data_IF_122678226458
#
_entry.id   IF_122678226458
#
_cell.length_a   1.000
_cell.length_b   1.000
_cell.length_c   1.000
_cell.angle_alpha   90.00
_cell.angle_beta   90.00
_cell.angle_gamma   90.00
#
_symmetry.space_group_name_H-M   'P 1'
#
loop_
_entity.id
_entity.type
_entity.pdbx_description
1 polymer ?
#
# COMPACT_ATOMS: atom_id res chain seq x y z
N UNK A 1 0.62 3.90 17.63
CA UNK A 1 0.53 2.06 17.61
C UNK A 1 0.96 2.32 19.29
N UNK A 2 0.98 0.72 19.14
CA UNK A 2 1.45 0.41 20.55
C UNK A 2 2.85 -0.30 20.96
N UNK A 3 3.55 0.17 19.85
CA UNK A 3 5.13 0.27 20.22
C UNK A 3 5.75 1.31 19.21
N UNK A 4 5.04 3.02 19.65
CA UNK A 4 5.93 3.87 19.23
C UNK A 4 7.29 4.64 19.82
N UNK A 5 7.69 4.01 20.67
CA UNK A 5 9.10 4.09 21.47
C UNK A 5 9.94 3.24 20.48
N UNK A 6 9.46 2.14 19.71
CA UNK A 6 10.42 1.14 19.22
C UNK A 6 10.46 2.01 17.54
N UNK A 7 9.83 2.82 16.65
CA UNK A 7 9.53 3.02 15.54
C UNK A 7 8.09 3.54 15.31
N UNK A 8 7.98 5.36 15.00
CA UNK A 8 6.68 5.17 14.89
C UNK A 8 7.39 6.89 13.88
N UNK A 9 5.98 7.06 13.15
CA UNK A 9 5.71 7.98 11.81
C UNK A 9 4.66 9.15 11.84
N UNK A 10 4.54 10.25 11.35
CA UNK A 10 3.72 11.20 11.64
C UNK A 10 2.83 10.68 10.61
N UNK A 11 1.79 10.22 10.75
CA UNK A 11 0.34 10.36 9.67
C UNK A 11 -0.53 11.43 9.76
N UNK A 12 -1.44 11.35 8.91
CA UNK A 12 -2.32 12.53 8.08
C UNK A 12 -4.03 11.16 8.46
N UNK A 13 -4.22 10.48 9.86
CA UNK A 13 -4.59 9.04 10.14
C UNK A 13 -5.86 9.70 9.53
N UNK A 14 -7.01 8.72 9.61
CA UNK A 14 -8.52 8.94 9.36
C UNK A 14 -9.30 10.17 9.03
N UNK A 15 -8.43 11.27 9.67
CA UNK A 15 -9.49 12.70 9.58
C UNK A 15 -10.07 12.74 7.91
N UNK A 16 -9.43 12.87 6.96
CA UNK A 16 -10.26 12.70 5.80
C UNK A 16 -10.90 12.09 5.51
N UNK A 17 -11.31 10.88 5.57
CA UNK A 17 -11.95 9.80 5.36
C UNK A 17 -13.22 10.10 6.88
N UNK A 18 -13.09 10.48 7.69
CA UNK A 18 -14.25 10.48 8.30
C UNK A 18 -15.16 12.05 7.76
N UNK A 19 -14.09 13.15 7.60
CA UNK A 19 -14.46 14.30 6.98
C UNK A 19 -15.50 14.31 6.15
N UNK A 20 -15.24 13.44 5.47
CA UNK A 20 -15.48 13.73 3.28
C UNK A 20 -16.63 12.23 3.95
N UNK A 21 -16.89 11.92 5.44
CA UNK A 21 -18.07 10.50 5.35
C UNK A 21 -17.39 9.70 4.06
N UNK A 22 -16.52 9.20 4.01
CA UNK A 22 -15.68 8.24 2.86
C UNK A 22 -15.96 6.90 3.49
N UNK A 23 -16.02 6.94 4.91
CA UNK A 23 -16.12 5.28 5.42
C UNK A 23 -17.18 4.59 5.14
N UNK A 24 -18.13 5.29 5.30
CA UNK A 24 -19.90 4.48 4.47
C UNK A 24 -19.69 4.11 3.15
N UNK A 25 -19.04 4.66 2.39
CA UNK A 25 -18.60 3.98 0.78
C UNK A 25 -17.09 3.04 0.75
N UNK A 26 -16.76 2.87 1.54
CA UNK A 26 -15.40 1.45 1.38
C UNK A 26 -16.62 0.31 1.42
N UNK A 27 -16.62 -0.62 0.62
CA UNK A 27 -17.31 -1.55 0.26
C UNK A 27 -16.26 -3.09 0.51
N UNK A 28 -15.22 -2.84 0.24
CA UNK A 28 -13.90 -4.09 0.40
C UNK A 28 -12.53 -3.40 0.79
N UNK A 29 -11.89 -4.04 2.07
CA UNK A 29 -10.49 -3.43 2.25
C UNK A 29 -9.48 -4.38 1.83
N UNK A 30 -8.71 -4.03 1.45
CA UNK A 30 -7.47 -4.55 1.46
C UNK A 30 -6.27 -5.25 1.68
N UNK A 31 -6.17 -5.57 2.87
CA UNK A 31 -4.63 -6.05 3.57
C UNK A 31 -2.99 -6.11 3.38
N UNK A 32 -2.06 -5.81 2.74
CA UNK A 32 -1.08 -6.60 2.12
C UNK A 32 -0.65 -7.24 2.75
N UNK A 33 0.08 -7.16 4.14
CA UNK A 33 0.52 -7.77 5.18
C UNK A 33 -0.10 -7.47 6.91
N UNK A 34 0.87 -8.04 7.72
CA UNK A 34 0.84 -8.55 8.98
C UNK A 34 1.00 -7.08 9.89
N UNK A 35 1.69 -5.92 9.10
CA UNK A 35 2.76 -5.16 10.09
C UNK A 35 1.81 -4.10 10.10
N UNK A 36 2.65 -3.30 11.25
CA UNK A 36 1.51 -2.20 12.27
C UNK A 36 1.75 -1.01 10.76
N UNK A 37 2.15 -0.88 9.80
CA UNK A 37 2.18 0.11 8.88
C UNK A 37 1.32 -0.21 7.94
N UNK A 38 0.74 -1.45 7.72
CA UNK A 38 -0.46 -1.73 7.04
C UNK A 38 -1.69 -2.51 7.41
N UNK A 39 -1.93 -2.97 9.03
CA UNK A 39 -2.14 -3.12 9.69
C UNK A 39 -2.72 -2.57 10.91
N UNK A 40 -3.65 -1.48 11.32
CA UNK A 40 -3.70 -0.70 11.92
C UNK A 40 -5.35 -0.72 12.65
N UNK A 41 -5.34 -1.54 14.00
CA UNK A 41 -6.47 -2.51 14.28
C UNK A 41 -7.92 -1.38 14.56
N UNK A 42 -7.09 0.10 14.93
CA UNK A 42 -7.98 1.39 15.11
C UNK A 42 -7.96 2.13 13.98
N UNK A 43 -7.95 1.88 13.22
CA UNK A 43 -8.33 2.56 11.99
C UNK A 43 -9.94 1.79 11.37
N UNK A 44 -9.17 0.46 11.87
CA UNK A 44 -10.52 -0.48 11.23
C UNK A 44 -11.69 -0.58 11.88
N UNK A 45 -11.03 -0.01 13.15
CA UNK A 45 -12.78 -0.30 13.72
C UNK A 45 -13.99 1.11 13.66
N UNK A 46 -13.06 1.62 12.60
CA UNK A 46 -14.03 2.75 11.91
C UNK A 46 -15.27 1.85 10.69
N UNK A 47 -14.94 0.78 10.63
CA UNK A 47 -15.76 -0.06 9.60
C UNK A 47 -16.40 -1.29 10.31
N UNK A 48 -17.50 -1.65 10.19
CA UNK A 48 -18.13 -3.08 10.19
C UNK A 48 -17.77 -4.60 10.13
N UNK A 49 -17.38 -5.15 11.48
CA UNK A 49 -16.56 -6.57 11.33
C UNK A 49 -16.76 -7.07 10.75
N UNK A 50 -17.99 -7.33 9.82
CA UNK A 50 -18.78 -8.13 8.48
C UNK A 50 -17.95 -7.43 7.42
N UNK A 51 -17.35 -6.26 6.59
CA UNK A 51 -16.93 -5.65 5.71
C UNK A 51 -15.53 -7.11 5.56
N UNK A 52 -15.78 -6.99 3.99
CA UNK A 52 -15.15 -7.84 3.25
C UNK A 52 -14.02 -7.49 3.36
N UNK A 53 -12.84 -8.13 3.86
CA UNK A 53 -11.14 -8.23 3.86
C UNK A 53 -10.21 -9.18 3.04
N UNK A 54 -9.96 -8.58 2.05
CA UNK A 54 -8.66 -9.60 1.37
C UNK A 54 -7.26 -9.29 2.15
N UNK A 55 -6.79 -10.55 2.17
CA UNK A 55 -5.35 -10.26 3.20
C UNK A 55 -4.02 -11.88 3.19
N UNK A 56 -3.05 -11.24 3.37
CA UNK A 56 -2.22 -12.35 3.91
C UNK A 56 -2.69 -13.28 4.99
N UNK A 57 -2.59 -14.41 5.28
CA UNK A 57 -2.75 -15.40 6.35
C UNK A 57 -2.40 -14.93 7.54
N UNK A 58 -1.13 -14.30 8.04
CA UNK A 58 -1.03 -13.69 9.13
C UNK A 58 -1.48 -12.72 9.60
N UNK A 59 -1.96 -11.82 9.11
CA UNK A 59 -2.48 -10.72 9.00
C UNK A 59 -4.14 -11.30 9.37
N UNK A 60 -4.87 -12.03 8.55
CA UNK A 60 -6.20 -12.61 9.01
C UNK A 60 -6.28 -13.55 10.29
N UNK A 61 -5.27 -13.42 10.73
CA UNK A 61 -4.52 -14.26 12.32
C UNK A 61 -5.64 -13.22 13.32
N UNK A 62 -4.66 -12.26 13.32
CA UNK A 62 -4.57 -11.08 13.72
C UNK A 62 -6.20 -10.16 13.39
N UNK A 63 -6.49 -10.53 12.63
CA UNK A 63 -8.58 -9.94 12.42
C UNK A 63 -9.07 -10.62 13.08
N UNK A 64 -9.17 -12.45 12.60
CA UNK A 64 -9.84 -13.08 13.84
C UNK A 64 -9.83 -12.62 15.12
N UNK A 65 -8.76 -12.90 15.88
CA UNK A 65 -8.77 -12.31 16.86
C UNK A 65 -9.67 -11.02 17.66
N UNK A 66 -9.52 -10.48 16.46
CA UNK A 66 -9.82 -8.93 16.73
C UNK A 66 -11.54 -8.94 16.27
N UNK A 67 -12.14 -9.85 16.00
CA UNK A 67 -13.84 -9.88 15.93
C UNK A 67 -13.92 -9.57 13.96
N UNK A 68 -13.19 -9.93 13.29
CA UNK A 68 -13.64 -9.33 11.69
C UNK A 68 -14.13 -11.07 11.57
N UNK A 69 -15.16 -11.07 10.63
CA UNK A 69 -15.59 -12.89 10.38
C UNK A 69 -15.70 -12.57 9.06
N UNK A 70 -15.23 -12.14 7.96
CA UNK A 70 -15.58 -11.91 6.20
C UNK A 70 -13.96 -11.53 6.08
N UNK A 71 -13.30 -12.56 6.14
CA UNK A 71 -11.83 -12.28 5.95
C UNK A 71 -11.61 -13.15 4.90
N UNK A 72 -10.90 -12.69 3.88
CA UNK A 72 -10.58 -14.06 2.67
C UNK A 72 -8.84 -13.81 2.75
N UNK A 73 -8.16 -15.17 3.09
CA UNK A 73 -6.68 -15.57 2.49
C UNK A 73 -6.40 -15.14 1.33
N UNK A 74 -5.60 -14.16 0.19
CA UNK A 74 -5.46 -14.33 -0.83
C UNK A 74 -3.94 -15.21 -1.12
N UNK A 75 -4.21 -15.87 -2.46
CA UNK A 75 -3.01 -16.36 -2.99
C UNK A 75 -2.69 -15.67 -4.38
N UNK A 76 -1.94 -16.13 -4.49
CA UNK A 76 -0.50 -15.38 -5.56
C UNK A 76 -1.05 -15.98 -6.97
N UNK A 77 -1.28 -15.02 -7.63
CA UNK A 77 -1.40 -15.08 -9.44
C UNK A 77 -2.99 -15.16 -8.94
N UNK A 78 -4.17 -15.46 -8.43
CA UNK A 78 -5.60 -15.41 -8.00
C UNK A 78 -6.09 -14.19 -8.44
N UNK A 79 -7.10 -14.38 -8.99
CA UNK A 79 -7.83 -13.06 -9.24
C UNK A 79 -9.69 -13.63 -8.22
N UNK A 80 -9.93 -12.25 -7.47
CA UNK A 80 -11.33 -12.15 -6.93
C UNK A 80 -11.98 -11.35 -7.43
N UNK A 81 -13.13 -11.21 -7.10
CA UNK A 81 -14.17 -10.21 -7.86
C UNK A 81 -15.03 -9.54 -6.64
N UNK A 82 -14.31 -8.33 -6.91
CA UNK A 82 -14.63 -6.77 -5.80
C UNK A 82 -16.12 -6.54 -6.20
N UNK A 83 -17.27 -6.86 -5.90
CA UNK A 83 -18.55 -6.52 -6.78
C UNK A 83 -17.80 -6.03 -8.48
N UNK A 84 -18.13 -5.24 -8.91
CA UNK A 84 -17.71 -4.69 -10.53
C UNK A 84 -16.26 -4.45 -10.67
N UNK A 85 -15.39 -4.45 -10.04
CA UNK A 85 -14.31 -5.01 -9.88
C UNK A 85 -13.41 -6.08 -9.64
N UNK A 86 -12.20 -6.17 -10.25
CA UNK A 86 -11.72 -7.36 -10.03
C UNK A 86 -9.87 -6.95 -9.50
N UNK A 87 -9.91 -8.21 -8.33
CA UNK A 87 -8.34 -8.04 -7.79
C UNK A 87 -7.53 -9.26 -8.56
N UNK A 88 -6.64 -8.79 -8.34
CA UNK A 88 -5.43 -9.78 -8.59
C UNK A 88 -4.33 -9.56 -8.38
N UNK A 89 -3.61 -10.62 -7.56
CA UNK A 89 -2.96 -10.85 -6.43
C UNK A 89 -1.23 -11.43 -7.18
N UNK A 90 -0.60 -10.92 -7.09
CA UNK A 90 0.59 -10.63 -7.71
C UNK A 90 2.04 -10.83 -6.25
N UNK A 91 3.30 -11.44 -6.61
CA UNK A 91 3.95 -11.48 -5.94
C UNK A 91 4.97 -10.71 -5.43
N UNK A 92 4.91 -10.16 -4.30
CA UNK A 92 5.85 -8.64 -4.12
C UNK A 92 7.23 -9.07 -4.23
N UNK A 93 8.24 -8.28 -4.47
CA UNK A 93 9.82 -8.68 -4.55
C UNK A 93 10.91 -9.01 -3.12
N UNK A 94 11.62 -9.70 -2.79
CA UNK A 94 12.31 -9.31 -1.79
C UNK A 94 12.70 -8.15 -1.59
N UNK A 95 12.61 -8.23 0.22
CA UNK A 95 12.81 -8.95 1.15
C UNK A 95 10.99 -9.62 1.34
N UNK A 96 9.89 -8.93 0.51
CA UNK A 96 8.78 -9.55 1.37
C UNK A 96 7.82 -10.37 0.42
N UNK A 97 8.34 -10.99 -0.49
CA UNK A 97 7.96 -12.26 -1.47
C UNK A 97 7.38 -13.21 -0.81
N UNK A 98 7.46 -13.67 1.03
CA UNK A 98 6.55 -14.60 1.50
C UNK A 98 5.56 -13.97 2.20
N UNK A 99 5.75 -12.49 2.62
CA UNK A 99 5.08 -11.34 3.95
C UNK A 99 4.21 -10.99 3.55
N UNK A 100 4.21 -10.33 2.34
CA UNK A 100 3.16 -9.53 1.12
C UNK A 100 2.88 -9.66 0.14
N UNK A 101 2.03 -8.92 -0.90
CA UNK A 101 1.74 -9.29 -1.90
C UNK A 101 1.67 -7.74 -2.44
N UNK A 102 1.84 -7.61 -4.06
CA UNK A 102 1.16 -6.50 -4.90
C UNK A 102 0.11 -7.20 -5.85
N UNK A 103 -0.85 -5.88 -6.07
CA UNK A 103 -1.94 -6.49 -6.70
C UNK A 103 -2.35 -5.30 -7.61
N UNK A 104 -3.19 -5.74 -8.36
CA UNK A 104 -4.17 -4.80 -9.45
C UNK A 104 -5.92 -4.79 -9.25
N UNK A 105 -6.22 -3.82 -8.73
CA UNK A 105 -7.80 -3.45 -9.18
C UNK A 105 -7.83 -3.41 -10.49
N UNK A 106 -8.80 -3.96 -11.40
CA UNK A 106 -9.42 -3.39 -12.66
C UNK A 106 -10.47 -3.86 -13.24
N UNK A 107 -11.29 -3.07 -13.85
CA UNK A 107 -12.66 -2.98 -14.34
C UNK A 107 -12.43 -2.66 -16.23
N UNK A 108 -13.48 -2.90 -16.54
CA UNK A 108 -13.65 -2.79 -17.99
C UNK A 108 -12.75 -1.48 -18.70
N UNK A 109 -12.82 -0.44 -18.05
CA UNK A 109 -12.11 0.98 -18.07
C UNK A 109 -10.99 0.91 -17.87
N UNK A 110 -10.58 0.76 -16.82
CA UNK A 110 -9.00 1.11 -15.53
C UNK A 110 -8.46 0.12 -15.19
N UNK A 111 -7.12 0.38 -14.96
CA UNK A 111 -6.31 -1.26 -14.15
C UNK A 111 -5.57 0.30 -13.89
N UNK A 112 -5.45 -0.57 -12.38
CA UNK A 112 -4.33 0.33 -11.37
C UNK A 112 -3.97 -0.61 -10.48
N UNK A 113 -2.07 -0.81 -10.62
CA UNK A 113 -1.93 -1.67 -9.50
C UNK A 113 -1.09 -1.02 -8.80
N UNK A 114 -0.91 -1.80 -7.08
CA UNK A 114 -0.40 -1.03 -6.04
C UNK A 114 0.82 -2.20 -5.41
N UNK A 115 1.93 -1.83 -5.85
CA UNK A 115 2.73 -2.22 -4.55
C UNK A 115 3.06 -1.36 -3.21
N UNK A 116 3.65 -2.13 -2.47
CA UNK A 116 3.81 -0.82 -0.90
C UNK A 116 5.20 -0.78 -0.97
N UNK A 117 5.86 -2.18 -1.21
CA UNK A 117 7.19 -2.17 -1.08
C UNK A 117 8.28 -2.12 -2.38
N UNK A 118 8.16 -3.47 -2.86
CA UNK A 118 9.76 -3.88 -3.61
C UNK A 118 8.61 -4.85 -4.36
N UNK A 119 9.09 -4.07 -6.48
CA UNK A 119 8.62 -4.69 -6.87
C UNK A 119 8.95 -6.31 -7.48
N UNK A 120 8.47 -6.51 -7.89
CA UNK A 120 8.68 -8.17 -8.47
C UNK A 120 9.00 -8.10 -9.84
N UNK A 121 10.59 -8.35 -10.36
CA UNK A 121 10.99 -8.18 -11.47
C UNK A 121 10.37 -9.00 -12.65
N UNK A 122 9.80 -10.40 -11.96
CA UNK A 122 9.03 -11.01 -12.94
C UNK A 122 7.97 -11.31 -13.29
N UNK A 123 6.97 -10.19 -12.71
CA UNK A 123 5.55 -9.42 -12.81
C UNK A 123 5.90 -9.15 -13.91
N UNK A 124 4.56 -9.96 -14.43
CA UNK A 124 4.08 -9.57 -16.00
C UNK A 124 2.94 -8.79 -16.27
N UNK A 125 2.37 -7.32 -16.56
CA UNK A 125 1.42 -6.91 -15.85
C UNK A 125 1.28 -5.62 -17.60
N UNK A 126 -0.38 -6.04 -18.26
CA UNK A 126 0.24 -5.30 -19.29
C UNK A 126 -1.14 -4.11 -19.47
N UNK A 127 -0.90 -2.87 -19.76
CA UNK A 127 -2.14 -1.84 -19.77
C UNK A 127 -2.45 -1.31 -17.95
N UNK A 128 -1.44 -1.03 -17.51
CA UNK A 128 -1.52 -0.11 -16.62
C UNK A 128 -1.92 1.47 -16.65
N UNK A 129 -2.99 1.69 -16.39
CA UNK A 129 -3.36 2.78 -16.49
C UNK A 129 -2.72 4.05 -15.14
N UNK A 130 -2.89 3.31 -13.79
CA UNK A 130 -1.97 3.81 -12.93
C UNK A 130 -1.11 2.69 -12.01
N UNK A 131 0.48 3.60 -11.86
CA UNK A 131 0.88 2.66 -10.78
C UNK A 131 0.95 3.59 -9.08
N UNK A 132 0.55 2.90 -8.35
CA UNK A 132 0.70 3.20 -6.91
C UNK A 132 1.90 2.64 -6.36
N UNK A 133 3.22 2.99 -6.26
CA UNK A 133 4.32 2.56 -5.38
C UNK A 133 5.16 3.39 -4.55
N UNK A 134 5.65 2.68 -4.12
CA UNK A 134 6.73 3.72 -2.73
C UNK A 134 7.73 4.60 -3.30
N UNK A 135 8.26 5.48 -3.12
CA UNK A 135 9.38 6.15 -3.47
C UNK A 135 10.58 6.30 -2.57
N UNK A 136 10.44 6.28 -1.23
CA UNK A 136 11.31 6.52 -0.49
C UNK A 136 12.04 5.38 -0.34
N UNK A 137 13.41 5.49 -0.10
CA UNK A 137 14.40 4.29 0.00
C UNK A 137 14.20 4.03 1.44
N UNK A 138 13.95 2.96 1.88
CA UNK A 138 14.69 2.82 3.01
C UNK A 138 15.73 1.35 3.40
N UNK A 139 17.26 1.37 3.67
CA UNK A 139 17.38 -0.03 4.33
C UNK A 139 17.72 0.22 5.82
N UNK A 140 17.84 -1.14 6.01
CA UNK A 140 18.17 -1.32 7.05
C UNK A 140 19.57 -1.58 7.50
N UNK A 141 20.24 -1.36 8.58
CA UNK A 141 21.87 -1.57 8.40
C UNK A 141 22.69 -0.63 7.43
N UNK A 142 22.03 0.36 6.69
CA UNK A 142 22.46 0.76 5.61
C UNK A 142 22.47 -0.56 4.33
N UNK A 143 22.51 -1.84 4.76
CA UNK A 143 22.96 -3.01 3.91
C UNK A 143 21.75 -3.51 3.18
N UNK A 144 20.60 -3.85 3.53
CA UNK A 144 19.27 -4.50 3.05
C UNK A 144 18.58 -3.64 2.82
N UNK A 145 18.06 -3.06 1.62
CA UNK A 145 16.93 -2.54 1.06
C UNK A 145 15.04 -2.59 0.79
N UNK A 146 14.78 -1.90 1.89
CA UNK A 146 13.28 -3.00 2.00
C UNK A 146 12.13 -1.53 1.72
N UNK A 147 12.45 -0.75 0.75
CA UNK A 147 11.80 0.03 0.35
C UNK A 147 12.34 0.49 -0.98
N UNK A 148 11.43 0.60 -2.31
CA UNK A 148 12.25 1.00 -3.68
C UNK A 148 12.81 1.65 -3.88
N UNK A 149 12.53 3.29 -3.21
CA UNK A 149 13.36 4.46 -3.71
C UNK A 149 12.61 5.11 -5.43
N UNK A 150 13.03 5.88 -5.01
CA UNK A 150 12.29 6.63 -6.65
C UNK A 150 13.14 6.12 -8.16
N UNK A 151 14.32 5.90 -7.89
CA UNK A 151 14.73 5.15 -9.27
C UNK A 151 14.03 3.52 -9.79
N UNK A 152 13.84 3.08 -8.51
CA UNK A 152 13.48 1.95 -8.83
C UNK A 152 11.86 2.13 -9.20
N UNK A 153 11.20 2.94 -8.33
CA UNK A 153 10.04 3.14 -8.85
C UNK A 153 9.64 3.87 -10.06
N UNK A 154 10.23 4.90 -10.51
CA UNK A 154 10.21 5.30 -11.85
C UNK A 154 10.44 3.88 -13.43
N UNK A 155 11.25 2.94 -13.01
CA UNK A 155 11.91 1.61 -13.55
C UNK A 155 10.33 1.05 -13.66
N UNK A 156 10.11 0.60 -12.18
CA UNK A 156 8.31 -0.21 -12.63
C UNK A 156 7.44 0.99 -13.47
N UNK A 157 7.06 2.10 -13.08
CA UNK A 157 6.09 2.65 -14.10
C UNK A 157 6.25 2.25 -15.77
N UNK A 158 7.81 2.68 -15.86
CA UNK A 158 7.92 2.26 -17.13
C UNK A 158 7.55 0.86 -17.49
N UNK A 159 8.47 -0.16 -16.59
CA UNK A 159 7.67 -1.64 -17.22
C UNK A 159 5.96 -1.77 -16.96
N UNK A 160 5.66 -1.22 -16.10
CA UNK A 160 4.56 -2.03 -16.37
C UNK A 160 3.41 -0.88 -17.12
N UNK A 161 4.44 0.09 -18.32
CA UNK A 161 3.65 1.48 -19.07
C UNK A 161 2.72 1.64 -18.64
N UNK A 162 2.56 2.21 -17.09
CA UNK A 162 1.48 3.06 -16.67
C UNK A 162 1.66 4.92 -16.95
N UNK A 163 0.70 5.19 -16.97
CA UNK A 163 0.06 6.11 -18.11
C UNK A 163 0.22 7.28 -16.54
N UNK A 164 -0.38 7.17 -16.01
CA UNK A 164 -0.13 7.73 -14.45
C UNK A 164 0.67 7.19 -13.17
N UNK A 165 1.27 7.67 -12.85
CA UNK A 165 2.32 7.47 -11.48
C UNK A 165 2.31 8.35 -10.49
N UNK A 166 1.69 7.60 -9.26
CA UNK A 166 1.34 7.83 -8.05
C UNK A 166 1.96 7.04 -6.67
N UNK A 167 3.08 7.92 -6.26
CA UNK A 167 3.99 8.06 -5.21
C UNK A 167 3.29 7.86 -3.63
N UNK A 168 3.94 6.69 -3.00
CA UNK A 168 3.63 6.99 -2.00
C UNK A 168 4.69 6.54 -0.69
N UNK A 169 4.73 6.77 0.24
CA UNK A 169 5.88 6.64 1.54
C UNK A 169 6.31 8.34 1.49
N UNK A 170 5.64 9.47 0.51
CA UNK A 170 6.37 10.62 0.85
C UNK A 170 5.91 11.26 2.07
N UNK A 171 5.50 10.66 3.12
CA UNK A 171 4.96 11.49 4.09
C UNK A 171 6.01 12.63 4.66
N UNK A 172 5.81 13.14 5.04
CA UNK A 172 6.66 14.75 5.80
C UNK A 172 7.01 14.28 6.41
N UNK A 173 8.31 13.62 7.10
CA UNK A 173 8.48 12.69 7.67
C UNK A 173 9.65 13.04 8.85
N UNK A 174 9.32 12.93 9.95
CA UNK A 174 9.88 12.28 10.81
C UNK A 174 10.15 10.95 11.80
N UNK A 175 10.62 10.12 11.13
CA UNK A 175 10.41 8.87 11.44
C UNK A 175 11.34 8.70 13.17
N UNK A 176 11.12 8.21 14.28
CA UNK A 176 11.50 8.16 15.48
C UNK A 176 11.29 7.14 16.00
N UNK A 177 12.03 6.42 17.56
CA UNK A 177 12.14 5.83 18.16
C UNK A 177 13.43 4.73 17.86
N UNK A 178 13.59 3.81 18.84
CA UNK A 178 14.88 3.07 18.75
C UNK A 178 15.25 3.15 17.31
N UNK A 179 14.23 1.69 16.72
CA UNK A 179 14.48 1.25 15.36
C UNK A 179 14.97 2.25 14.43
N UNK A 180 14.67 3.59 14.59
CA UNK A 180 15.17 4.49 13.43
C UNK A 180 16.46 5.04 13.34
N UNK A 181 17.41 4.22 14.36
CA UNK A 181 18.66 4.63 14.54
C UNK A 181 19.56 4.02 13.09
N UNK A 182 18.78 2.49 13.24
CA UNK A 182 19.56 1.56 12.15
C UNK A 182 18.40 1.74 10.53
N UNK A 183 17.87 2.71 10.74
CA UNK A 183 17.15 2.81 9.06
C UNK A 183 17.66 3.64 8.71
N UNK A 184 18.12 3.51 7.40
CA UNK A 184 19.00 4.60 6.20
C UNK A 184 17.32 4.98 5.56
N UNK A 185 16.93 6.44 5.71
CA UNK A 185 15.98 6.65 5.25
C UNK A 185 16.10 7.77 4.00
N UNK A 186 16.01 7.70 2.47
CA UNK A 186 16.25 8.72 2.12
C UNK A 186 14.85 9.15 1.21
N UNK A 187 13.81 10.34 1.76
CA UNK A 187 13.02 10.58 1.71
C UNK A 187 12.92 11.99 0.29
N UNK A 188 11.82 11.28 -0.74
CA UNK A 188 11.64 12.20 -1.46
C UNK A 188 10.43 12.92 -1.94
N UNK A 189 9.80 13.48 -0.67
CA UNK A 189 8.54 13.96 -0.86
C UNK A 189 8.55 15.89 -1.19
N UNK A 190 9.77 16.35 -1.48
CA UNK A 190 9.35 17.71 -1.93
C UNK A 190 9.64 17.48 -3.55
N UNK A 191 9.29 16.49 -4.12
CA UNK A 191 9.43 16.30 -6.30
C UNK A 191 8.20 16.13 -6.21
N UNK A 192 7.38 17.35 -6.31
CA UNK A 192 5.93 17.26 -6.90
C UNK A 192 6.09 17.35 -8.08
N UNK A 193 7.06 17.25 -9.10
CA UNK A 193 7.23 16.82 -10.69
C UNK A 193 6.75 15.27 -10.96
N UNK A 194 6.65 14.53 -9.36
CA UNK A 194 6.38 13.05 -10.13
C UNK A 194 4.96 13.11 -9.96
N UNK A 195 4.52 13.82 -9.32
CA UNK A 195 2.45 13.18 -9.21
C UNK A 195 2.20 13.69 -10.27
N UNK A 196 1.02 13.23 -10.77
CA UNK A 196 0.42 13.83 -11.91
C UNK A 196 -0.32 15.23 -11.33
N UNK A 197 -0.53 16.31 -12.08
CA UNK A 197 -0.75 17.75 -11.72
C UNK A 197 -2.26 17.46 -10.78
N UNK A 198 -3.19 16.11 -11.27
CA UNK A 198 -4.46 16.24 -9.72
C UNK A 198 -4.75 15.60 -9.02
N UNK A 199 -2.87 15.22 -8.51
CA UNK A 199 -3.11 14.19 -7.24
C UNK A 199 -1.75 14.75 -6.71
N UNK A 200 -1.94 16.27 -6.30
CA UNK A 200 -0.65 16.73 -5.53
C UNK A 200 -1.11 16.86 -3.46
N UNK A 201 -2.62 16.58 -3.46
CA UNK A 201 -2.79 16.69 -1.87
C UNK A 201 -3.30 16.00 -1.99
N UNK A 202 -3.81 15.19 -0.26
CA UNK A 202 -4.79 14.52 -0.14
C UNK A 202 -6.02 14.63 -0.24
N UNK A 203 -6.88 13.75 -0.77
CA UNK A 203 -8.31 13.99 -0.80
C UNK A 203 -8.32 14.56 -2.58
N UNK A 204 -7.19 14.79 -3.30
CA UNK A 204 -6.99 14.42 -4.92
C UNK A 204 -7.77 13.49 -5.62
N UNK A 205 -8.32 13.24 -6.72
CA UNK A 205 -9.03 12.59 -7.45
C UNK A 205 -8.38 12.35 -8.93
N UNK A 206 -7.67 11.05 -9.58
CA UNK A 206 -8.02 10.92 -10.42
C UNK A 206 -8.84 9.78 -11.77
N UNK A 207 -9.31 10.65 -12.87
CA UNK A 207 -10.27 9.98 -13.15
C UNK A 207 -9.14 9.12 -14.37
N UNK A 208 -9.72 8.19 -14.42
CA UNK A 208 -8.75 6.61 -15.20
C UNK A 208 -10.22 6.27 -16.42
#
# INVERSE_FOLDING_TARGET
PKYHWLLSRESTRHAYLIKNNLVKKVTHIIITAHFSDHLDLDSLKLFKNTIPIYTTLEASKVLAKSGFTNVTVVNIDREYELNTLKLKIFKAGRPYNTTTFAYTISNIRAKVFHEPHMFNNKTVIDNVDACIVTVDMVKVFGLVQVSMGLNQARLVKSKLNAKYFIPTGIAPNRTKGFISYFLGIKEFYQQTTLLPTSCQQVGDSLSL
#
